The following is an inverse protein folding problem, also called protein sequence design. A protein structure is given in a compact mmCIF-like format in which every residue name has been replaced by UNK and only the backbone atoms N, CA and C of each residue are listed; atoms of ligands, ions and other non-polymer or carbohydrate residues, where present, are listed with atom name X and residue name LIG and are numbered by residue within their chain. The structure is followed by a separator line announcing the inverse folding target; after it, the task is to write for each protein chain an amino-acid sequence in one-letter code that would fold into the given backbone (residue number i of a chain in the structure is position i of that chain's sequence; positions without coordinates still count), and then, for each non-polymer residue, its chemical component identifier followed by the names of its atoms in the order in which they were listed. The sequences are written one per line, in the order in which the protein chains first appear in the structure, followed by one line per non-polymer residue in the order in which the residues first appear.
data_IF_133178038443
#
_entry.id   IF_133178038443
#
_cell.length_a   1.000
_cell.length_b   1.000
_cell.length_c   1.000
_cell.angle_alpha   90.00
_cell.angle_beta   90.00
_cell.angle_gamma   90.00
#
_symmetry.space_group_name_H-M   'P 1'
#
loop_
_entity.id
_entity.type
_entity.pdbx_description
1 polymer ?
#
# COMPACT_ATOMS: atom_id res chain seq x y z
N UNK A 1 -16.65 7.34 23.88
CA UNK A 1 -15.36 7.27 25.14
C UNK A 1 -14.20 6.67 23.90
N UNK A 2 -13.07 7.39 23.14
CA UNK A 2 -12.41 7.25 22.37
C UNK A 2 -11.40 7.33 23.49
N UNK A 3 -10.78 5.66 23.89
CA UNK A 3 -9.91 5.47 25.04
C UNK A 3 -8.60 5.75 24.13
N UNK A 4 -7.77 6.82 24.46
CA UNK A 4 -6.49 7.57 24.13
C UNK A 4 -5.78 6.88 25.17
N UNK A 5 -5.42 5.97 24.26
CA UNK A 5 -4.27 4.79 25.29
C UNK A 5 -2.98 5.61 24.54
N UNK A 6 -2.66 6.84 24.53
CA UNK A 6 -1.36 7.41 24.37
C UNK A 6 0.13 6.03 23.87
N UNK A 7 -0.69 4.84 23.16
CA UNK A 7 0.40 4.20 22.64
C UNK A 7 0.60 4.83 21.41
N UNK A 8 2.25 5.15 21.46
CA UNK A 8 2.99 6.00 20.60
C UNK A 8 3.82 4.69 19.82
N UNK A 9 3.89 4.02 19.09
CA UNK A 9 5.00 2.56 18.18
C UNK A 9 3.45 2.54 17.82
N UNK A 10 3.63 3.04 16.32
CA UNK A 10 2.80 2.91 15.03
C UNK A 10 3.32 1.59 14.52
N UNK A 11 4.63 1.21 14.40
CA UNK A 11 5.49 0.14 14.36
C UNK A 11 4.96 -1.26 14.47
N UNK A 12 5.05 -1.41 15.88
CA UNK A 12 4.64 -2.54 16.82
C UNK A 12 3.43 -2.61 16.52
N UNK A 13 2.24 -1.86 16.56
CA UNK A 13 0.90 -1.69 16.16
C UNK A 13 0.69 -2.61 15.17
N UNK A 14 1.34 -2.43 13.82
CA UNK A 14 1.58 -2.98 12.24
C UNK A 14 1.96 -4.17 12.45
N UNK A 15 3.24 -4.42 13.31
CA UNK A 15 3.78 -5.84 13.74
C UNK A 15 2.87 -7.13 14.11
N UNK A 16 1.74 -6.35 15.59
CA UNK A 16 0.54 -6.86 15.94
C UNK A 16 0.22 -7.40 14.86
N UNK A 17 -0.54 -6.20 14.09
CA UNK A 17 -2.16 -6.76 12.56
C UNK A 17 -1.19 -7.40 11.84
N UNK A 18 -0.21 -7.34 11.65
CA UNK A 18 0.59 -8.71 10.28
C UNK A 18 0.63 -9.58 10.84
N UNK A 19 1.13 -9.77 12.04
CA UNK A 19 1.73 -11.16 12.94
C UNK A 19 0.56 -11.86 13.24
N UNK A 20 -1.37 -11.50 13.46
CA UNK A 20 -2.37 -11.92 13.40
C UNK A 20 -2.60 -12.06 12.55
N UNK A 21 -2.84 -11.45 11.71
CA UNK A 21 -2.75 -12.07 9.43
C UNK A 21 -2.08 -13.30 9.30
N UNK A 22 -0.70 -13.50 10.06
CA UNK A 22 0.17 -14.68 9.40
C UNK A 22 -0.46 -15.81 10.08
N UNK A 23 -0.58 -15.69 11.58
CA UNK A 23 -1.29 -16.86 12.40
C UNK A 23 -2.55 -17.23 11.91
N UNK A 24 -3.93 -16.25 11.23
CA UNK A 24 -5.34 -16.33 10.91
C UNK A 24 -5.43 -17.15 9.83
N UNK A 25 -4.58 -16.70 8.65
CA UNK A 25 -4.25 -17.29 7.64
C UNK A 25 -3.60 -18.24 7.31
N UNK A 26 -2.45 -18.63 8.37
CA UNK A 26 -2.14 -20.31 8.42
C UNK A 26 -3.00 -20.87 8.79
N UNK A 27 -4.11 -20.60 10.30
CA UNK A 27 -4.98 -21.32 10.83
C UNK A 27 -6.26 -21.92 9.40
N UNK A 28 -6.50 -20.47 8.75
CA UNK A 28 -7.71 -20.54 7.74
C UNK A 28 -7.21 -21.24 6.57
N UNK A 29 -6.26 -21.44 6.34
CA UNK A 29 -5.36 -22.21 5.06
C UNK A 29 -5.11 -23.37 5.46
N UNK A 30 -4.72 -23.89 6.38
CA UNK A 30 -3.57 -25.01 6.79
C UNK A 30 -4.42 -25.85 7.46
N UNK A 31 -5.24 -25.25 8.54
CA UNK A 31 -5.78 -26.33 9.62
C UNK A 31 -7.28 -26.17 9.21
N UNK A 32 -8.20 -25.49 8.78
CA UNK A 32 -9.73 -25.36 8.09
C UNK A 32 -9.49 -26.09 6.49
N UNK A 33 -8.31 -26.39 5.77
CA UNK A 33 -8.29 -26.73 4.59
C UNK A 33 -8.89 -25.96 3.61
N UNK A 34 -9.55 -24.86 3.58
CA UNK A 34 -10.60 -24.11 3.10
C UNK A 34 -10.73 -23.66 1.74
N UNK A 35 -9.28 -23.80 0.81
CA UNK A 35 -8.33 -23.27 0.52
C UNK A 35 -7.63 -23.96 -0.96
N UNK A 36 -7.68 -24.61 -1.85
CA UNK A 36 -7.04 -25.40 -2.79
C UNK A 36 -5.88 -25.46 -2.59
N UNK A 37 -4.58 -27.11 -2.50
CA UNK A 37 -3.54 -27.01 -1.68
C UNK A 37 -2.64 -26.22 -3.12
N UNK A 38 -1.62 -25.45 -2.51
CA UNK A 38 -0.45 -25.07 -3.04
C UNK A 38 0.09 -25.69 -4.51
N UNK A 39 -0.05 -25.20 -5.70
CA UNK A 39 1.03 -25.53 -6.38
C UNK A 39 2.71 -24.83 -5.63
N UNK A 40 3.38 -25.80 -5.54
CA UNK A 40 4.41 -26.00 -4.93
C UNK A 40 5.38 -25.09 -4.28
N UNK A 41 5.27 -24.36 -3.45
CA UNK A 41 6.16 -23.44 -2.98
C UNK A 41 7.36 -23.58 -2.34
N UNK A 42 8.41 -24.03 -3.40
CA UNK A 42 9.71 -24.30 -3.17
C UNK A 42 10.42 -23.15 -2.03
N UNK A 43 11.23 -24.00 -1.14
CA UNK A 43 12.15 -22.92 -0.16
C UNK A 43 12.57 -21.99 -0.62
N UNK A 44 13.08 -22.18 -1.87
CA UNK A 44 14.11 -21.06 -3.08
C UNK A 44 13.08 -20.43 -3.44
N UNK A 45 12.23 -20.46 -4.04
CA UNK A 45 10.42 -19.84 -4.34
C UNK A 45 10.28 -18.69 -2.93
N UNK A 46 10.45 -19.30 -1.69
CA UNK A 46 9.81 -18.36 -0.73
C UNK A 46 10.60 -17.55 -0.74
N UNK A 47 12.18 -17.43 -0.40
CA UNK A 47 12.96 -16.77 -0.05
C UNK A 47 13.12 -15.54 -1.33
N UNK A 48 13.39 -16.13 -2.32
CA UNK A 48 13.38 -15.08 -3.83
C UNK A 48 12.55 -14.41 -4.15
N UNK A 49 11.25 -14.88 -3.82
CA UNK A 49 10.39 -14.41 -4.73
C UNK A 49 8.98 -13.73 -3.64
N UNK A 50 9.04 -14.46 -2.53
CA UNK A 50 7.78 -14.00 -1.37
C UNK A 50 8.25 -12.99 -0.35
N UNK A 51 9.39 -13.19 0.28
CA UNK A 51 10.14 -12.59 1.11
C UNK A 51 10.14 -11.14 1.22
N UNK A 52 10.89 -10.97 -0.69
CA UNK A 52 10.88 -9.29 -0.68
C UNK A 52 9.69 -8.65 -0.68
N UNK A 53 8.44 -9.50 -0.82
CA UNK A 53 7.32 -8.76 -1.43
C UNK A 53 7.13 -8.08 0.40
N UNK A 54 6.87 -9.09 1.11
CA UNK A 54 6.63 -8.84 2.45
C UNK A 54 7.69 -7.95 2.96
N UNK A 55 8.91 -7.85 2.62
CA UNK A 55 9.75 -6.73 3.40
C UNK A 55 10.01 -5.07 2.68
N UNK A 56 9.13 -5.36 1.37
CA UNK A 56 8.92 -4.03 0.56
C UNK A 56 7.25 -3.43 1.47
N UNK A 57 6.55 -4.89 1.76
CA UNK A 57 5.23 -3.95 3.06
C UNK A 57 5.50 -3.43 4.09
N UNK A 58 6.69 -4.30 4.66
CA UNK A 58 7.10 -3.88 6.20
C UNK A 58 7.95 -2.52 5.91
N UNK A 59 8.92 -2.40 4.97
CA UNK A 59 9.19 -0.67 4.47
C UNK A 59 7.98 -0.08 4.36
N UNK A 60 7.33 -0.34 3.32
CA UNK A 60 6.51 0.81 3.20
C UNK A 60 6.19 1.13 4.25
N UNK A 61 5.08 0.45 5.43
CA UNK A 61 4.68 1.25 6.41
C UNK A 61 5.25 1.81 7.76
N UNK A 62 6.65 1.08 7.63
CA UNK A 62 8.22 1.85 8.34
C UNK A 62 7.77 3.36 7.90
N UNK A 63 8.02 3.72 6.41
CA UNK A 63 8.66 4.88 5.83
C UNK A 63 7.52 5.75 6.06
N UNK A 64 5.93 5.22 5.72
CA UNK A 64 5.28 5.83 5.96
C UNK A 64 4.44 6.28 7.52
N UNK A 65 4.91 5.93 7.75
CA UNK A 65 4.81 6.13 9.35
C UNK A 65 5.91 6.84 9.87
N UNK A 66 7.50 7.04 9.06
CA UNK A 66 8.37 8.18 9.12
C UNK A 66 8.44 9.80 8.92
N UNK A 67 7.10 9.85 7.81
CA UNK A 67 6.56 10.35 7.11
C UNK A 67 6.29 11.75 7.44
N UNK A 68 5.25 11.31 8.54
CA UNK A 68 4.51 12.54 9.62
C UNK A 68 5.04 13.05 10.44
N UNK A 69 6.63 12.79 10.63
CA UNK A 69 7.22 13.68 11.38
C UNK A 69 8.38 14.64 10.46
N UNK A 70 8.18 14.61 9.12
CA UNK A 70 8.63 15.21 8.24
C UNK A 70 7.75 16.34 7.31
N UNK A 71 6.36 15.55 7.14
CA UNK A 71 5.87 16.16 6.12
C UNK A 71 3.82 16.45 6.53
N UNK A 72 3.39 17.20 5.95
CA UNK A 72 2.36 17.64 6.31
C UNK A 72 1.02 16.22 5.90
N UNK A 73 -0.10 16.30 6.45
CA UNK A 73 -0.57 14.54 6.11
C UNK A 73 -1.26 15.19 4.75
N UNK A 74 -1.75 16.23 4.50
CA UNK A 74 -1.72 17.14 2.75
C UNK A 74 -0.62 16.48 1.98
N UNK A 75 0.24 16.88 2.27
CA UNK A 75 1.88 16.41 1.13
C UNK A 75 1.75 15.33 1.02
N UNK A 76 1.47 14.35 1.93
CA UNK A 76 1.82 12.69 1.95
C UNK A 76 0.50 12.21 1.20
N UNK A 77 -0.35 12.91 1.00
CA UNK A 77 -1.25 12.14 0.17
C UNK A 77 -1.17 12.63 -1.25
N UNK A 78 -1.01 13.63 -1.07
CA UNK A 78 -0.96 14.51 -2.56
C UNK A 78 0.73 13.48 -3.17
N UNK A 79 1.40 13.18 -2.53
CA UNK A 79 2.74 12.30 -2.81
C UNK A 79 2.02 10.87 -3.52
N UNK A 80 1.18 10.46 -2.45
CA UNK A 80 0.69 8.91 -3.10
C UNK A 80 -0.04 9.40 -4.31
N UNK A 81 -0.70 10.42 -4.74
CA UNK A 81 -1.51 10.80 -6.02
C UNK A 81 -0.33 10.00 -7.33
N UNK A 82 0.83 10.12 -6.97
CA UNK A 82 1.90 9.81 -7.92
C UNK A 82 2.20 8.59 -7.96
N UNK A 83 1.86 7.21 -6.98
CA UNK A 83 1.80 6.16 -7.17
C UNK A 83 1.58 5.65 -8.38
N UNK A 84 0.52 5.43 -9.30
CA UNK A 84 0.34 4.79 -10.97
C UNK A 84 2.03 5.28 -11.71
N UNK A 85 2.72 6.38 -11.10
CA UNK A 85 3.48 6.74 -11.88
C UNK A 85 4.75 5.77 -12.27
N UNK A 86 5.01 5.52 -10.39
CA UNK A 86 6.20 4.92 -9.99
C UNK A 86 5.68 3.33 -10.47
N UNK A 87 4.55 2.85 -10.08
CA UNK A 87 4.29 1.44 -10.41
C UNK A 87 4.41 1.34 -12.33
N UNK A 88 3.87 2.08 -12.91
CA UNK A 88 4.17 2.56 -14.52
C UNK A 88 5.80 1.64 -14.44
N UNK A 89 6.58 2.79 -14.09
CA UNK A 89 7.76 2.38 -14.22
C UNK A 89 8.12 1.04 -14.11
N UNK A 90 7.77 0.85 -13.00
CA UNK A 90 8.18 -0.56 -12.34
C UNK A 90 7.62 -1.83 -12.69
N UNK A 91 6.34 -1.80 -13.48
CA UNK A 91 5.83 -2.45 -14.38
C UNK A 91 6.74 -2.68 -15.58
N UNK A 92 6.74 -1.68 -16.14
CA UNK A 92 7.28 -1.62 -17.79
C UNK A 92 8.63 -1.83 -17.31
N UNK A 93 9.65 -1.91 -16.01
CA UNK A 93 10.98 -2.43 -16.06
C UNK A 93 11.03 -4.31 -15.67
N UNK A 94 9.82 -4.08 -15.23
CA UNK A 94 9.19 -5.96 -14.51
C UNK A 94 9.28 -6.66 -16.51
N UNK A 95 9.06 -5.90 -17.41
CA UNK A 95 8.15 -6.31 -18.61
C UNK A 95 6.88 -6.91 -18.29
N UNK A 96 6.02 -7.04 -17.45
CA UNK A 96 5.01 -7.33 -17.16
C UNK A 96 3.45 -6.88 -17.83
N UNK A 97 3.82 -5.57 -18.33
CA UNK A 97 3.08 -4.65 -18.92
C UNK A 97 3.13 -3.68 -20.01
N UNK A 98 2.67 -3.64 -21.43
CA UNK A 98 3.26 -2.58 -22.15
C UNK A 98 2.33 -1.44 -21.93
N UNK A 99 2.83 -0.40 -21.60
CA UNK A 99 1.42 0.73 -21.12
C UNK A 99 1.35 1.28 -23.26
N UNK A 100 0.06 1.70 -22.88
CA UNK A 100 -0.55 2.18 -24.23
C UNK A 100 -0.14 3.47 -23.87
N UNK A 101 -0.19 4.30 -25.10
CA UNK A 101 -0.07 5.80 -25.15
C UNK A 101 -0.95 6.81 -24.61
N UNK A 102 -1.88 6.26 -24.52
CA UNK A 102 -3.04 7.18 -23.14
C UNK A 102 -2.43 6.77 -22.14
N UNK A 103 -1.85 5.96 -21.56
CA UNK A 103 -1.62 5.75 -20.34
C UNK A 103 0.10 6.43 -19.97
N UNK A 104 0.63 6.16 -20.53
CA UNK A 104 2.09 6.90 -20.72
C UNK A 104 1.61 8.82 -20.42
N UNK A 105 0.91 9.15 -21.33
CA UNK A 105 0.41 10.51 -21.32
C UNK A 105 -0.14 11.20 -19.64
N UNK A 106 -0.88 10.48 -19.56
CA UNK A 106 -2.31 10.20 -17.97
C UNK A 106 -1.10 10.80 -16.77
N UNK A 107 0.16 9.68 -17.08
CA UNK A 107 1.05 9.46 -15.90
C UNK A 107 1.81 10.46 -16.44
N UNK A 108 2.40 10.68 -17.14
CA UNK A 108 3.23 12.30 -17.44
C UNK A 108 2.56 13.73 -16.79
N UNK A 109 1.37 13.57 -16.82
CA UNK A 109 0.13 14.89 -16.19
C UNK A 109 0.28 14.66 -14.75
N UNK A 110 0.10 13.63 -14.47
CA UNK A 110 0.36 13.08 -12.82
C UNK A 110 1.49 13.52 -12.58
N UNK A 111 2.33 13.57 -13.08
CA UNK A 111 4.41 13.44 -12.59
C UNK A 111 4.31 15.15 -12.51
N UNK A 112 3.76 15.31 -13.70
CA UNK A 112 4.17 17.19 -14.03
C UNK A 112 3.34 18.22 -12.63
N UNK A 113 2.09 17.49 -12.64
CA UNK A 113 1.37 17.65 -11.17
C UNK A 113 1.79 17.82 -9.69
N UNK A 114 2.31 16.58 -9.88
CA UNK A 114 2.67 16.53 -8.47
C UNK A 114 4.27 17.28 -7.82
N UNK A 115 5.24 17.21 -9.57
CA UNK A 115 6.21 18.03 -9.33
C UNK A 115 5.51 19.57 -9.19
N UNK A 116 4.56 20.14 -9.66
CA UNK A 116 4.22 21.63 -9.22
C UNK A 116 3.90 21.57 -7.61
N UNK A 117 2.90 20.60 -7.51
CA UNK A 117 2.70 20.53 -6.52
C UNK A 117 3.65 20.76 -4.90
N UNK A 118 5.18 19.53 -5.13
CA UNK A 118 6.10 19.95 -4.35
C UNK A 118 6.93 21.10 -4.33
N UNK A 119 6.53 22.21 -5.08
CA UNK A 119 7.39 22.96 -5.81
C UNK A 119 6.71 24.31 -4.56
N UNK A 120 5.17 24.11 -4.51
CA UNK A 120 4.40 24.79 -3.87
C UNK A 120 4.19 23.96 -2.23
N UNK A 121 4.78 22.92 -1.82
CA UNK A 121 4.86 22.78 -0.21
C UNK A 121 6.22 23.78 0.67
N UNK A 122 5.17 24.29 1.72
CA UNK A 122 6.34 25.08 2.43
C UNK A 122 7.45 24.33 3.77
N UNK A 123 6.82 22.71 4.22
CA UNK A 123 7.66 22.63 4.86
C UNK A 123 8.62 21.37 3.78
N UNK A 124 8.31 21.25 2.85
CA UNK A 124 8.93 20.09 2.15
C UNK A 124 10.59 20.37 2.86
N UNK A 125 10.70 19.63 3.38
CA UNK A 125 12.55 19.41 3.57
C UNK A 125 12.86 17.94 2.60
N UNK A 126 14.47 17.70 2.41
CA UNK A 126 14.95 16.87 1.46
C UNK A 126 14.69 15.68 1.83
N UNK A 127 15.32 15.59 3.45
CA UNK A 127 14.46 14.22 3.94
C UNK A 127 13.43 13.85 3.86
N UNK A 128 12.44 14.32 4.58
CA UNK A 128 11.00 14.51 3.90
C UNK A 128 10.91 14.22 2.41
N UNK A 129 10.99 14.65 1.26
CA UNK A 129 10.96 14.00 -0.35
C UNK A 129 11.91 12.93 -0.38
N UNK A 130 12.95 12.56 0.22
CA UNK A 130 13.55 11.31 0.11
C UNK A 130 13.18 9.87 0.94
N UNK A 131 12.33 10.25 1.85
CA UNK A 131 10.98 9.40 2.75
C UNK A 131 10.21 9.06 1.83
N UNK A 132 9.43 9.97 1.53
CA UNK A 132 8.25 10.01 0.30
C UNK A 132 8.78 9.08 -1.21
N UNK A 133 9.72 9.26 -1.64
CA UNK A 133 10.27 8.91 -2.80
C UNK A 133 10.26 7.50 -2.63
N UNK A 134 11.19 7.38 -1.33
CA UNK A 134 11.62 6.13 -0.96
C UNK A 134 10.19 5.05 -0.61
N UNK A 135 9.09 5.67 -0.11
CA UNK A 135 8.15 4.97 0.73
C UNK A 135 7.23 4.85 -0.96
N UNK A 136 7.23 5.34 -2.03
CA UNK A 136 6.61 5.49 -2.85
C UNK A 136 6.99 4.23 -3.86
N UNK A 137 8.23 4.00 -3.55
CA UNK A 137 9.08 3.20 -4.58
C UNK A 137 9.21 1.77 -3.86
N UNK A 138 9.04 1.11 -3.00
CA UNK A 138 8.88 0.30 -2.00
C UNK A 138 7.34 -0.29 -2.14
N UNK A 139 5.98 1.06 -1.92
CA UNK A 139 4.92 0.88 -2.58
C UNK A 139 4.44 -0.30 -3.60
N UNK A 140 5.17 0.52 -4.43
CA UNK A 140 5.38 0.39 -6.36
C UNK A 140 6.04 -1.02 -6.59
N UNK A 141 6.79 -1.64 -5.73
CA UNK A 141 7.67 -2.44 -5.75
C UNK A 141 6.66 -3.69 -5.24
N UNK A 142 6.19 -3.85 -3.93
CA UNK A 142 5.25 -4.68 -3.32
C UNK A 142 3.49 -4.47 -4.32
N UNK A 143 3.30 -3.41 -4.44
CA UNK A 143 2.09 -4.20 -5.91
C UNK A 143 2.34 -5.15 -7.11
N UNK A 144 3.59 -4.29 -7.71
CA UNK A 144 4.12 -5.05 -8.53
C UNK A 144 4.34 -6.14 -8.57
N UNK A 145 5.02 -6.49 -7.42
CA UNK A 145 5.53 -7.88 -6.61
C UNK A 145 4.18 -8.81 -6.40
N UNK A 146 3.36 -8.06 -5.69
CA UNK A 146 1.94 -8.77 -5.23
C UNK A 146 1.27 -9.19 -6.45
N UNK A 147 1.08 -8.29 -7.11
CA UNK A 147 0.11 -8.66 -9.01
C UNK A 147 0.83 -9.31 -9.29
N UNK A 148 2.14 -9.77 -9.54
CA UNK A 148 2.97 -10.73 -10.23
C UNK A 148 2.68 -12.17 -9.26
N UNK A 149 2.65 -12.32 -8.23
CA UNK A 149 2.30 -13.58 -7.27
C UNK A 149 0.86 -13.96 -8.01
N UNK A 150 -0.51 -13.20 -7.87
CA UNK A 150 -1.47 -13.37 -8.10
C UNK A 150 -2.30 -13.66 -8.94
N UNK A 151 -1.77 -12.94 -9.91
CA UNK A 151 -2.12 -12.99 -11.64
C UNK A 151 -1.13 -14.10 -12.19
N UNK A 152 0.16 -13.68 -12.16
CA UNK A 152 1.29 -14.61 -12.91
C UNK A 152 1.44 -16.21 -12.34
N UNK A 153 1.13 -16.61 -11.33
CA UNK A 153 0.96 -17.78 -10.56
C UNK A 153 -0.20 -18.29 -9.89
N UNK A 154 -1.10 -17.58 -10.41
CA UNK A 154 -2.63 -18.02 -9.88
C UNK A 154 -2.89 -17.80 -8.43
N UNK A 155 -2.32 -17.67 -7.80
CA UNK A 155 -2.43 -17.67 -6.04
C UNK A 155 -3.74 -17.13 -5.39
N UNK A 156 -4.53 -17.99 -4.52
CA UNK A 156 -5.08 -17.58 -3.98
C UNK A 156 -4.63 -16.00 -3.17
N UNK A 157 -5.60 -14.90 -2.65
CA UNK A 157 -5.34 -14.37 -2.29
C UNK A 157 -4.96 -14.53 -0.64
N UNK A 158 -5.84 -14.78 -0.10
CA UNK A 158 -5.16 -15.62 1.28
C UNK A 158 -4.24 -16.64 1.49
N UNK A 159 -3.71 -17.02 0.09
CA UNK A 159 -2.50 -17.98 0.51
C UNK A 159 -1.19 -16.85 0.36
N UNK A 160 -1.32 -15.94 -0.58
CA UNK A 160 -0.17 -14.90 -1.18
C UNK A 160 -0.22 -14.14 0.60
N UNK A 161 -1.47 -14.40 1.23
CA UNK A 161 -1.04 -13.19 2.30
C UNK A 161 -0.82 -13.99 3.59
N UNK A 162 -0.44 -15.56 3.45
CA UNK A 162 -0.27 -16.83 4.61
C UNK A 162 1.28 -16.14 4.40
N UNK A 163 2.14 -15.94 3.00
CA UNK A 163 3.64 -16.23 2.94
C UNK A 163 3.54 -14.83 3.05
N UNK A 164 3.19 -13.59 2.79
CA UNK A 164 3.51 -12.10 2.86
C UNK A 164 3.41 -11.86 4.15
N UNK A 165 2.52 -12.19 4.75
CA UNK A 165 2.51 -11.52 6.54
C UNK A 165 3.44 -11.84 6.94
N UNK A 166 4.25 -13.56 7.31
CA UNK A 166 5.41 -13.45 8.31
C UNK A 166 6.81 -12.55 7.50
N UNK A 167 6.78 -12.41 6.52
CA UNK A 167 8.08 -11.71 6.04
C UNK A 167 7.83 -10.22 6.27
N UNK A 168 6.54 -9.73 6.35
CA UNK A 168 6.27 -8.58 6.75
C UNK A 168 6.23 -7.92 8.43
N UNK A 169 5.66 -9.20 9.03
CA UNK A 169 5.80 -9.19 10.52
C UNK A 169 7.45 -8.61 10.84
N UNK A 170 8.46 -10.04 10.45
CA UNK A 170 9.85 -9.89 10.82
C UNK A 170 10.32 -8.33 10.65
N UNK A 171 10.13 -8.25 9.14
CA UNK A 171 11.01 -6.75 9.04
C UNK A 171 10.06 -5.38 9.43
N UNK A 172 8.87 -5.26 10.25
CA UNK A 172 8.20 -4.48 10.80
C UNK A 172 9.00 -4.59 12.42
N UNK A 173 8.82 -6.02 13.08
CA UNK A 173 9.52 -6.26 14.23
C UNK A 173 11.48 -5.63 14.19
N UNK A 174 12.23 -5.70 12.99
CA UNK A 174 13.34 -5.48 13.28
C UNK A 174 13.13 -3.92 13.07
N UNK A 175 12.62 -3.35 12.59
CA UNK A 175 12.39 -1.88 12.44
C UNK A 175 11.80 -1.18 13.70
N UNK A 176 11.11 -1.83 13.98
CA UNK A 176 9.99 -1.76 15.66
C UNK A 176 11.48 -1.41 17.03
N UNK A 177 12.50 -2.59 16.74
CA UNK A 177 13.51 -3.14 17.34
C UNK A 177 14.85 -2.20 17.37
N UNK A 178 14.88 -1.64 16.17
CA UNK A 178 15.69 -0.22 15.67
C UNK A 178 14.95 0.84 16.54
N UNK A 179 13.98 1.47 16.55
CA UNK A 179 13.47 2.66 16.33
C UNK A 179 12.64 2.85 17.88
N UNK A 180 12.08 2.25 18.10
CA UNK A 180 11.01 2.00 19.39
C UNK A 180 10.91 1.29 20.21
N UNK A 181 11.98 0.17 20.19
CA UNK A 181 12.34 -0.72 21.27
C UNK A 181 13.20 -0.03 22.47
N UNK A 182 13.72 1.00 22.57
CA UNK A 182 14.27 1.57 23.64
C UNK A 182 13.32 2.45 24.36
N UNK A 183 12.59 3.10 23.19
CA UNK A 183 11.61 4.22 24.05
C UNK A 183 10.23 3.24 25.10
N UNK A 184 9.89 2.09 24.07
CA UNK A 184 9.38 1.12 24.59
C UNK A 184 9.60 0.43 25.42
N UNK A 185 10.72 0.25 26.18
CA UNK A 185 10.83 -0.80 27.62
C UNK A 185 11.45 0.43 28.43
N UNK A 186 11.39 1.84 28.13
CA UNK A 186 11.65 2.96 29.07
C UNK A 186 10.46 3.22 29.44
N UNK A 187 9.75 2.98 28.83
CA UNK A 187 7.67 3.37 28.86
C UNK A 187 6.91 2.28 29.78
N UNK A 188 7.63 1.42 29.62
CA UNK A 188 6.80 0.04 29.99
C UNK A 188 5.40 -0.62 28.87
N UNK A 189 5.25 -0.03 27.96
CA UNK A 189 5.22 -0.47 26.84
C UNK A 189 3.70 -1.50 26.84
N UNK A 190 4.77 -2.37 27.38
CA UNK A 190 4.76 -3.97 27.14
C UNK A 190 3.43 -4.01 28.31
N UNK A 191 3.31 -3.25 29.75
CA UNK A 191 2.49 -3.55 30.62
C UNK A 191 1.04 -2.61 30.52
N UNK A 192 1.01 -1.41 29.35
CA UNK A 192 0.01 -1.15 28.58
C UNK A 192 -0.85 -2.06 28.12
N UNK A 193 -0.06 -2.88 26.89
CA UNK A 193 -0.74 -3.99 26.27
C UNK A 193 -1.51 -4.79 27.05
N UNK A 194 -0.91 -5.18 27.96
CA UNK A 194 -1.27 -6.56 28.93
C UNK A 194 -2.40 -5.91 29.84
N UNK A 195 -2.41 -4.80 30.31
CA UNK A 195 -3.68 -4.24 31.09
C UNK A 195 -4.82 -4.40 30.25
N UNK A 196 -4.68 -3.54 28.80
CA UNK A 196 -5.72 -3.64 27.95
C UNK A 196 -6.02 -4.14 26.46
N UNK A 197 -5.80 -5.74 26.66
CA UNK A 197 -5.52 -7.04 25.78
C UNK A 197 -6.56 -6.83 24.88
N UNK A 198 -8.08 -6.45 25.23
CA UNK A 198 -9.63 -6.21 24.15
C UNK A 198 -8.91 -5.29 22.95
N UNK A 199 -8.51 -4.25 23.35
CA UNK A 199 -8.24 -3.03 22.27
C UNK A 199 -7.01 -3.38 21.45
N UNK A 200 -6.40 -4.02 21.65
CA UNK A 200 -5.03 -4.33 21.24
C UNK A 200 -5.55 -5.88 20.09
N UNK A 201 -6.53 -6.54 20.76
CA UNK A 201 -6.86 -7.79 20.04
C UNK A 201 -7.84 -7.32 18.50
N UNK A 202 -8.53 -5.85 19.13
CA UNK A 202 -9.19 -5.08 17.78
C UNK A 202 -8.78 -4.67 17.08
N UNK A 203 -7.52 -3.98 17.06
CA UNK A 203 -6.54 -3.26 16.13
C UNK A 203 -5.85 -4.53 15.36
N UNK A 204 -5.72 -5.33 16.25
CA UNK A 204 -4.88 -6.72 15.43
C UNK A 204 -6.18 -7.75 14.76
N UNK A 205 -7.24 -7.78 15.13
CA UNK A 205 -8.79 -7.92 13.83
C UNK A 205 -8.59 -7.31 13.11
N UNK A 206 -8.78 -6.06 13.09
CA UNK A 206 -8.63 -4.62 12.30
C UNK A 206 -7.88 -4.66 11.07
N UNK A 207 -6.60 -4.79 11.33
CA UNK A 207 -5.21 -5.12 10.96
C UNK A 207 -5.17 -6.03 9.54
N UNK A 208 -5.93 -7.51 10.23
CA UNK A 208 -6.04 -8.45 9.40
C UNK A 208 -7.04 -8.09 8.33
N UNK A 209 -8.38 -7.24 8.53
CA UNK A 209 -9.40 -7.56 8.04
C UNK A 209 -8.88 -6.43 6.71
N UNK A 210 -7.90 -5.30 7.19
CA UNK A 210 -7.35 -4.61 6.07
C UNK A 210 -6.21 -4.72 5.29
N UNK A 211 -5.74 -6.05 5.33
CA UNK A 211 -4.77 -6.75 5.00
C UNK A 211 -5.31 -7.74 4.07
N UNK A 212 -6.70 -8.90 4.14
CA UNK A 212 -7.05 -9.67 3.49
C UNK A 212 -7.93 -8.80 2.56
N UNK A 213 -8.40 -7.33 2.71
CA UNK A 213 -8.87 -6.76 1.62
C UNK A 213 -8.25 -6.24 0.44
N UNK A 214 -7.02 -5.63 1.53
CA UNK A 214 -6.19 -5.07 0.85
C UNK A 214 -5.51 -6.68 -0.67
N UNK A 215 -5.08 -7.74 -0.02
CA UNK A 215 -4.61 -8.58 -1.27
C UNK A 215 -5.62 -8.88 -1.96
N UNK A 216 -6.83 -8.63 -1.80
CA UNK A 216 -8.26 -9.31 -2.10
C UNK A 216 -9.07 -8.25 -3.23
N UNK A 217 -8.37 -6.89 -2.92
CA UNK A 217 -8.71 -6.01 -4.27
C UNK A 217 -7.90 -5.34 -5.45
N UNK A 218 -6.68 -6.16 -5.06
CA UNK A 218 -5.37 -6.47 -5.75
C UNK A 218 -5.47 -7.27 -6.88
N UNK A 219 -6.30 -8.21 -6.34
CA UNK A 219 -6.54 -9.63 -7.23
C UNK A 219 -8.13 -9.14 -8.33
N UNK A 220 -8.94 -8.41 -7.45
CA UNK A 220 -10.13 -8.34 -8.09
C UNK A 220 -10.46 -7.01 -8.51
N UNK A 221 -9.25 -5.88 -8.97
CA UNK A 221 -8.97 -5.17 -9.28
C UNK A 221 -9.71 -4.76 -10.63
N UNK A 222 -10.22 -5.50 -11.42
CA UNK A 222 -11.10 -4.79 -12.63
C UNK A 222 -12.60 -4.53 -11.52
N UNK A 223 -13.01 -4.06 -10.88
CA UNK A 223 -13.98 -4.10 -10.11
C UNK A 223 -13.78 -2.21 -10.08
N UNK A 224 -14.82 -1.53 -11.44
CA UNK A 224 -14.48 -0.10 -11.43
C UNK A 224 -15.01 0.74 -9.93
N UNK A 225 -15.76 0.03 -9.77
CA UNK A 225 -16.12 1.00 -8.28
C UNK A 225 -15.08 0.71 -7.05
N UNK A 226 -14.63 0.29 -6.88
CA UNK A 226 -12.86 -0.06 -6.04
C UNK A 226 -12.50 1.08 -6.30
N UNK A 227 -11.75 1.19 -8.01
CA UNK A 227 -10.90 2.54 -8.25
C UNK A 227 -11.35 3.56 -8.09
N UNK A 228 -12.72 3.58 -8.53
CA UNK A 228 -13.28 5.08 -8.24
C UNK A 228 -13.32 5.74 -6.54
N UNK A 229 -13.82 4.91 -5.61
CA UNK A 229 -13.42 5.27 -4.39
C UNK A 229 -12.16 5.09 -3.71
N UNK A 230 -11.51 4.62 -4.15
CA UNK A 230 -9.95 4.75 -4.04
C UNK A 230 -9.50 6.42 -4.67
N UNK A 231 -9.41 6.83 -5.71
CA UNK A 231 -9.53 7.81 -6.34
C UNK A 231 -10.25 9.06 -5.78
N UNK A 232 -11.66 8.66 -5.40
CA UNK A 232 -12.11 9.88 -3.91
C UNK A 232 -11.45 10.28 -2.58
N UNK A 233 -10.87 9.06 -1.87
CA UNK A 233 -10.60 8.50 -0.97
C UNK A 233 -9.07 10.02 -0.88
N UNK A 234 -8.03 9.92 -1.76
CA UNK A 234 -7.13 10.90 -1.70
C UNK A 234 -7.62 12.02 -1.25
N UNK A 235 -7.95 13.07 -2.08
CA UNK A 235 -8.86 14.43 -2.11
C UNK A 235 -9.79 14.61 -0.68
N UNK A 236 -10.74 13.81 -0.15
CA UNK A 236 -11.04 13.66 1.10
C UNK A 236 -10.13 14.12 2.22
N UNK A 237 -8.99 12.80 2.12
CA UNK A 237 -7.82 13.06 3.55
C UNK A 237 -7.24 14.00 3.50
N UNK A 238 -6.98 14.53 2.21
CA UNK A 238 -6.32 15.83 1.80
C UNK A 238 -7.21 17.41 2.83
N UNK A 239 -8.39 17.13 2.37
CA UNK A 239 -9.49 18.22 2.83
C UNK A 239 -9.50 18.10 4.30
N UNK A 240 -9.91 17.16 4.86
CA UNK A 240 -9.89 16.51 6.10
C UNK A 240 -8.02 17.35 7.27
N UNK A 241 -6.94 16.97 6.28
CA UNK A 241 -5.66 17.47 6.31
C UNK A 241 -5.86 18.76 7.11
N UNK A 242 -5.88 19.45 5.98
CA UNK A 242 -6.21 21.17 5.98
C UNK A 242 -7.21 21.62 7.39
N UNK A 243 -8.33 21.34 7.33
CA UNK A 243 -9.42 21.30 8.06
C UNK A 243 -8.90 21.08 9.45
N UNK A 244 -8.48 20.07 9.60
CA UNK A 244 -8.26 19.40 10.60
C UNK A 244 -7.11 20.40 11.36
N UNK A 245 -6.03 20.05 10.80
CA UNK A 245 -4.78 20.63 11.19
C UNK A 245 -4.25 21.49 10.55
N UNK A 246 -5.30 22.35 10.11
CA UNK A 246 -4.92 23.83 9.69
C UNK A 246 -3.21 23.94 8.73
N UNK A 247 -3.36 22.92 8.02
CA UNK A 247 -1.95 22.91 7.71
C UNK A 247 -1.87 24.01 6.74
N UNK A 248 -0.86 25.08 5.83
CA UNK A 248 -1.26 26.24 5.29
C UNK A 248 -0.39 25.76 3.93
N UNK A 249 -1.73 24.83 2.68
CA UNK A 249 -1.54 24.58 1.27
C UNK A 249 -1.23 25.90 0.61
N UNK A 250 -0.21 26.01 -0.18
CA UNK A 250 0.02 27.51 -1.02
C UNK A 250 -1.22 26.97 -2.46
N UNK A 251 -1.32 28.03 -2.92
CA UNK A 251 -2.17 27.90 -4.14
C UNK A 251 -1.21 27.81 -5.56
N UNK A 252 -0.35 27.55 -5.19
CA UNK A 252 0.35 26.53 -6.28
C UNK A 252 0.36 25.36 -5.55
N UNK A 253 0.43 24.67 -4.89
CA UNK A 253 0.51 23.27 -4.22
C UNK A 253 -1.08 22.92 -4.64
N UNK A 254 -2.04 23.67 -4.71
CA UNK A 254 -3.48 22.97 -4.76
C UNK A 254 -3.74 23.11 -6.11
N UNK A 255 -3.25 23.97 -7.16
CA UNK A 255 -3.20 24.13 -8.37
C UNK A 255 -2.51 22.95 -8.74
N UNK A 256 -1.21 22.43 -8.62
CA UNK A 256 -0.33 21.29 -8.76
C UNK A 256 -1.29 19.80 -8.43
N UNK A 257 -1.66 19.91 -7.42
CA UNK A 257 -2.35 18.75 -6.85
C UNK A 257 -3.92 18.23 -7.54
N UNK A 258 -4.59 19.55 -7.79
CA UNK A 258 -5.53 19.74 -8.83
C UNK A 258 -5.38 19.10 -10.44
N UNK A 259 -3.87 19.27 -10.85
CA UNK A 259 -3.61 18.71 -12.07
C UNK A 259 -3.22 17.31 -11.94
N UNK A 260 -2.97 16.78 -10.90
CA UNK A 260 -1.62 15.70 -10.68
C UNK A 260 -3.17 14.74 -10.29
N UNK A 261 -4.30 14.93 -9.51
CA UNK A 261 -5.45 14.44 -9.29
C UNK A 261 -6.54 13.89 -11.24
N UNK A 262 -6.20 15.50 -11.88
CA UNK A 262 -7.04 15.30 -13.01
C UNK A 262 -5.97 14.05 -14.00
N UNK A 263 -4.63 13.85 -13.84
CA UNK A 263 -4.50 13.21 -14.80
C UNK A 263 -4.27 11.43 -13.88
N UNK A 264 -4.41 11.38 -12.79
CA UNK A 264 -4.59 9.80 -11.81
C UNK A 264 -5.78 9.53 -12.45
N UNK A 265 -6.97 10.22 -12.61
CA UNK A 265 -8.63 10.45 -13.02
C UNK A 265 -8.31 9.82 -14.55
N UNK A 266 -7.55 10.42 -15.26
CA UNK A 266 -7.28 9.95 -16.93
C UNK A 266 -6.48 8.80 -16.67
N UNK A 267 -5.64 8.60 -15.53
CA UNK A 267 -4.91 6.95 -15.75
C UNK A 267 -6.06 6.05 -15.60
N UNK A 268 -6.80 6.42 -14.41
CA UNK A 268 -7.78 4.96 -13.72
C UNK A 268 -8.60 4.73 -15.28
N UNK A 269 -9.06 5.66 -16.16
CA UNK A 269 -10.13 5.74 -17.48
C UNK A 269 -9.30 5.38 -18.59
N UNK A 270 -7.85 5.72 -18.99
CA UNK A 270 -6.95 5.04 -19.77
C UNK A 270 -6.90 2.93 -19.47
N UNK A 271 -7.14 3.07 -18.38
CA UNK A 271 -6.88 1.71 -17.85
C UNK A 271 -8.22 1.00 -17.74
N UNK A 272 -9.01 1.56 -17.60
CA UNK A 272 -10.47 0.32 -18.05
C UNK A 272 -11.01 0.44 -19.23
N UNK A 273 -10.52 1.64 -20.09
CA UNK A 273 -10.46 1.24 -21.58
C UNK A 273 -9.73 -0.14 -21.95
N UNK A 274 -8.42 0.57 -21.60
CA UNK A 274 -7.51 -0.94 -22.00
C UNK A 274 -7.69 -2.50 -21.72
N UNK A 275 -8.46 -2.45 -20.17
CA UNK A 275 -9.17 -3.29 -19.82
C UNK A 275 -10.26 -4.12 -20.57
N UNK A 276 -11.09 -3.33 -21.38
CA UNK A 276 -12.31 -3.48 -21.57
C UNK A 276 -12.03 -3.67 -23.03
N UNK A 277 -10.75 -3.03 -23.61
CA UNK A 277 -10.37 -3.53 -25.28
C UNK A 277 -10.15 -5.00 -25.36
N UNK A 278 -8.92 -5.61 -23.97
CA UNK A 278 -8.42 -6.60 -24.01
C UNK A 278 -9.59 -7.95 -23.54
N UNK A 279 -10.89 -7.68 -22.60
CA UNK A 279 -11.74 -8.19 -22.76
C UNK A 279 -12.36 -8.87 -23.51
N UNK A 280 -13.11 -7.71 -24.85
CA UNK A 280 -13.69 -7.28 -25.98
C UNK A 280 -12.61 -8.70 -27.04
N UNK A 281 -11.86 -8.45 -26.89
CA UNK A 281 -10.56 -9.00 -27.86
C UNK A 281 -10.45 -10.39 -27.43
N UNK A 282 -10.51 -10.90 -25.99
CA UNK A 282 -10.93 -12.42 -25.40
C UNK A 282 -11.95 -12.99 -26.13
N UNK A 283 -13.63 -12.05 -26.07
CA UNK A 283 -14.35 -12.71 -26.35
C UNK A 283 -14.89 -13.14 -27.78
N UNK A 284 -13.25 -12.56 -28.90
CA UNK A 284 -13.75 -12.57 -30.19
C UNK A 284 -12.39 -13.68 -30.74
N UNK A 285 -12.14 -13.83 -29.51
CA UNK A 285 -11.28 -15.29 -29.73
C UNK A 285 -11.59 -16.52 -28.67
N UNK A 286 -12.83 -17.24 -29.19
CA UNK A 286 -12.90 -18.54 -28.83
C UNK A 286 -12.41 -19.45 -29.17
N UNK A 287 -11.05 -19.66 -29.00
CA UNK A 287 -9.98 -20.95 -29.22
C UNK A 287 -10.34 -22.06 -28.64
N UNK A 288 -11.36 -23.38 -29.10
CA UNK A 288 -11.59 -24.42 -29.30
C UNK A 288 -10.83 -25.19 -27.94
N UNK A 289 -11.99 -25.36 -27.20
CA UNK A 289 -11.97 -26.76 -26.60
C UNK A 289 -12.67 -27.81 -27.29
#
# INVERSE_FOLDING_TARGET
MQVDLKFKYPMAVAAMGMGFASVATYVYCDLLKRVPPTIGVDTKFYWTRIFPVGACQGLTLFLGNQMYFYLTVAFIEMSRASLPVTTMVALWLARLETPTSAVIRAVCLTAVGCGIAAYGEVHLTLVGALLAASNLSMESLRLVMTQYLLVGCDMHPLQSLKYIAPAATLTLLVGSAIREYPSMVANKALSIVTSNPVHFLMAAVLGLVVNILGVTIIKLSSATTLKVLAAVRGPIVVMCGVMLFSEAVTVIEFVGYSIALAGFIWYQYALTQKAAAEAAVRLQSPTKA
#
